data_IF_028673496465
#
_entry.id   IF_028673496465
#
_cell.length_a   1.000
_cell.length_b   1.000
_cell.length_c   1.000
_cell.angle_alpha   90.00
_cell.angle_beta   90.00
_cell.angle_gamma   90.00
#
_symmetry.space_group_name_H-M   'P 1'
#
loop_
_entity.id
_entity.type
_entity.pdbx_description
1 polymer ?
#
# COMPACT_ATOMS: atom_id res chain seq x y z
N UNK A 1 -10.83 -17.71 -20.87
CA UNK A 1 -12.37 -17.17 -20.61
C UNK A 1 -12.59 -16.63 -19.29
N UNK A 2 -12.79 -17.22 -17.81
CA UNK A 2 -13.32 -16.96 -16.89
C UNK A 2 -12.32 -15.84 -16.47
N UNK A 3 -10.55 -16.07 -16.80
CA UNK A 3 -9.45 -14.99 -16.36
C UNK A 3 -9.62 -13.99 -17.73
N UNK A 4 -9.95 -13.75 -19.03
CA UNK A 4 -10.07 -13.12 -19.80
C UNK A 4 -11.02 -12.04 -19.37
N UNK A 5 -12.49 -12.28 -18.34
CA UNK A 5 -13.74 -11.44 -17.94
C UNK A 5 -12.96 -11.04 -16.74
N UNK A 6 -12.23 -11.83 -15.83
CA UNK A 6 -11.72 -11.21 -14.77
C UNK A 6 -10.70 -9.85 -15.05
N UNK A 7 -9.94 -10.29 -16.07
CA UNK A 7 -9.30 -8.78 -16.74
C UNK A 7 -9.66 -7.53 -17.21
N UNK A 8 -11.03 -7.61 -17.69
CA UNK A 8 -11.50 -6.69 -18.01
C UNK A 8 -12.90 -5.98 -16.63
N UNK A 9 -12.51 -6.62 -15.77
CA UNK A 9 -13.49 -6.52 -14.79
C UNK A 9 -13.29 -4.75 -14.38
N UNK A 10 -14.61 -4.28 -14.30
CA UNK A 10 -14.39 -2.71 -13.93
C UNK A 10 -15.36 -3.05 -12.21
N UNK A 11 -14.89 -2.34 -11.14
CA UNK A 11 -15.31 -2.08 -10.04
C UNK A 11 -13.83 -2.52 -9.27
N UNK A 12 -14.37 -2.54 -8.08
CA UNK A 12 -13.81 -2.82 -6.94
C UNK A 12 -13.76 -4.15 -6.42
N UNK A 13 -11.86 -4.98 -6.40
CA UNK A 13 -11.82 -6.06 -5.65
C UNK A 13 -10.95 -6.25 -4.65
N UNK A 14 -11.21 -6.04 -3.72
CA UNK A 14 -10.13 -5.66 -2.56
C UNK A 14 -10.18 -5.89 -1.26
N UNK A 15 -9.19 -6.67 -1.07
CA UNK A 15 -9.51 -6.81 0.67
C UNK A 15 -8.33 -6.08 1.51
N UNK A 16 -8.27 -5.76 3.01
CA UNK A 16 -7.40 -5.21 3.53
C UNK A 16 -6.54 -6.20 4.77
N UNK A 17 -6.65 -6.86 4.66
CA UNK A 17 -5.50 -7.60 5.66
C UNK A 17 -4.28 -6.91 6.21
N UNK A 18 -4.35 -7.49 7.96
CA UNK A 18 -3.63 -6.86 8.69
C UNK A 18 -3.16 -7.65 9.69
N UNK A 19 -1.90 -7.70 10.28
CA UNK A 19 -1.58 -8.28 11.59
C UNK A 19 -0.74 -7.30 12.28
N UNK A 20 -0.42 -7.68 13.44
CA UNK A 20 -0.35 -7.12 14.59
C UNK A 20 1.03 -7.26 15.06
N UNK A 21 2.23 -6.85 15.34
CA UNK A 21 3.57 -7.41 16.01
C UNK A 21 4.07 -6.11 17.29
N UNK A 22 5.21 -6.47 17.74
CA UNK A 22 5.17 -5.61 18.99
C UNK A 22 6.21 -4.97 18.04
N UNK A 23 6.64 -3.67 18.59
CA UNK A 23 7.59 -2.71 18.16
C UNK A 23 8.80 -3.48 18.64
N UNK A 24 8.68 -3.97 19.31
CA UNK A 24 10.41 -4.79 20.07
C UNK A 24 10.77 -5.67 19.04
N UNK A 25 9.38 -6.28 18.59
CA UNK A 25 10.06 -7.81 17.52
C UNK A 25 10.46 -7.11 16.34
N UNK A 26 9.96 -5.77 15.60
CA UNK A 26 10.12 -5.37 14.80
C UNK A 26 11.57 -4.57 14.46
N UNK A 27 11.90 -4.50 15.91
CA UNK A 27 13.24 -4.22 16.43
C UNK A 27 14.66 -4.74 16.24
N UNK A 28 14.43 -5.91 16.40
CA UNK A 28 15.27 -7.36 16.78
C UNK A 28 14.95 -8.05 16.18
N UNK A 29 14.76 -8.27 14.85
CA UNK A 29 14.26 -9.47 14.44
C UNK A 29 14.73 -9.12 13.02
N UNK A 30 15.20 -10.33 12.14
CA UNK A 30 15.90 -9.31 10.64
C UNK A 30 14.43 -9.36 9.41
N UNK A 31 14.80 -8.52 8.68
CA UNK A 31 13.92 -8.10 7.79
C UNK A 31 13.18 -9.15 7.10
N UNK A 32 13.86 -10.58 6.92
CA UNK A 32 13.31 -11.51 6.27
C UNK A 32 12.08 -11.94 7.34
N UNK A 33 12.42 -12.11 8.18
CA UNK A 33 11.05 -11.94 9.70
C UNK A 33 9.85 -11.32 9.14
N UNK A 34 9.76 -9.94 8.84
CA UNK A 34 9.07 -9.16 8.35
C UNK A 34 8.32 -9.84 7.18
N UNK A 35 9.42 -9.96 6.36
CA UNK A 35 8.78 -10.15 4.95
C UNK A 35 7.66 -11.44 5.34
N UNK A 36 8.13 -12.58 5.67
CA UNK A 36 7.31 -13.67 6.02
C UNK A 36 6.27 -12.98 7.22
N UNK A 37 5.64 -12.66 8.16
CA UNK A 37 5.33 -12.20 8.70
C UNK A 37 3.78 -11.84 7.61
N UNK A 38 4.41 -10.42 6.57
CA UNK A 38 3.44 -10.26 5.65
C UNK A 38 2.93 -10.91 4.88
N UNK A 39 3.80 -12.23 4.50
CA UNK A 39 3.37 -13.57 3.64
C UNK A 39 2.62 -14.31 4.12
N UNK A 40 2.62 -14.13 5.11
CA UNK A 40 1.12 -15.20 6.02
C UNK A 40 0.48 -14.55 6.18
N UNK A 41 0.39 -13.16 6.28
CA UNK A 41 -0.79 -12.32 6.66
C UNK A 41 -1.31 -12.81 5.00
N UNK A 42 -0.66 -12.17 4.11
CA UNK A 42 -1.58 -12.28 2.46
C UNK A 42 -1.99 -13.88 2.81
N UNK A 43 -0.92 -14.91 2.70
CA UNK A 43 -2.04 -16.16 2.51
C UNK A 43 -3.25 -16.25 3.17
N UNK A 44 -3.96 -15.68 4.38
CA UNK A 44 -5.13 -16.03 5.14
C UNK A 44 -6.06 -15.34 4.12
N UNK A 45 -5.62 -14.43 3.48
CA UNK A 45 -6.60 -13.34 2.76
C UNK A 45 -6.65 -13.51 0.98
N UNK A 46 -5.84 -13.88 0.34
CA UNK A 46 -5.73 -14.05 -0.56
C UNK A 46 -6.71 -15.59 -1.57
N UNK A 47 -7.35 -15.83 -0.36
CA UNK A 47 -8.21 -17.31 -1.31
C UNK A 47 -9.69 -16.77 -1.25
N UNK A 48 -10.40 -17.89 -1.93
CA UNK A 48 -11.84 -17.56 -2.26
C UNK A 48 -12.70 -17.34 -1.00
N UNK A 49 -12.62 -18.58 0.39
CA UNK A 49 -13.31 -18.31 1.47
C UNK A 49 -12.99 -17.33 1.92
N UNK A 50 -12.23 -16.40 1.92
CA UNK A 50 -12.21 -14.87 2.41
C UNK A 50 -12.80 -14.39 1.93
N UNK A 51 -12.87 -14.07 0.51
CA UNK A 51 -14.20 -13.16 -0.34
C UNK A 51 -15.50 -13.44 -0.59
N UNK A 52 -15.48 -14.93 -0.28
CA UNK A 52 -16.80 -14.84 0.14
C UNK A 52 -17.52 -14.31 1.37
N UNK A 53 -16.80 -15.15 2.53
CA UNK A 53 -16.83 -14.27 4.14
C UNK A 53 -17.34 -12.90 4.18
N UNK A 54 -16.48 -11.97 3.51
CA UNK A 54 -16.24 -10.52 3.20
C UNK A 54 -17.64 -10.19 2.56
N UNK A 55 -18.20 -11.03 1.75
CA UNK A 55 -19.64 -10.62 0.65
C UNK A 55 -20.77 -11.13 1.60
N UNK A 56 -20.38 -12.34 2.72
CA UNK A 56 -21.37 -12.15 3.72
C UNK A 56 -21.76 -11.67 4.49
N UNK A 57 -20.16 -11.20 5.13
CA UNK A 57 -20.55 -10.30 6.02
C UNK A 57 -21.04 -9.16 6.07
N UNK A 58 -20.82 -8.26 4.79
CA UNK A 58 -20.84 -7.18 4.17
C UNK A 58 -23.06 -7.32 3.90
N UNK A 59 -23.18 -8.13 3.60
CA UNK A 59 -24.49 -8.36 3.06
C UNK A 59 -25.28 -8.35 4.19
N UNK A 60 -24.93 -8.93 5.44
CA UNK A 60 -25.43 -9.05 6.70
C UNK A 60 -25.46 -7.55 7.75
N UNK A 61 -24.55 -6.62 7.60
CA UNK A 61 -24.48 -5.26 7.95
C UNK A 61 -24.70 -4.17 7.39
N UNK A 62 -25.18 -4.08 6.01
CA UNK A 62 -25.76 -3.13 5.08
C UNK A 62 -26.84 -2.73 5.78
N UNK A 63 -27.11 -1.46 5.94
CA UNK A 63 -26.78 -0.55 5.18
C UNK A 63 -25.51 0.39 5.97
N UNK A 64 -25.45 -0.50 7.00
CA UNK A 64 -23.95 0.17 8.21
C UNK A 64 -22.83 0.60 7.35
N UNK A 65 -22.74 2.24 7.31
CA UNK A 65 -20.87 2.31 6.39
C UNK A 65 -20.03 1.24 7.64
N UNK A 66 -18.93 0.34 6.69
CA UNK A 66 -17.64 -0.24 7.52
C UNK A 66 -16.36 0.27 7.24
N UNK A 67 -15.72 0.02 8.09
CA UNK A 67 -14.25 0.53 7.55
C UNK A 67 -12.97 -0.51 8.18
N UNK A 68 -12.27 -1.10 7.61
CA UNK A 68 -11.41 -1.82 7.84
C UNK A 68 -10.63 -1.40 8.78
N UNK A 69 -10.44 -2.34 10.15
CA UNK A 69 -9.72 -1.79 11.83
C UNK A 69 -8.77 -1.15 11.59
N UNK A 70 -7.68 -1.86 10.69
CA UNK A 70 -6.55 -0.73 10.53
C UNK A 70 -6.22 0.46 9.90
N UNK A 71 -7.47 1.33 9.40
CA UNK A 71 -8.01 2.69 9.27
C UNK A 71 -8.71 3.57 10.06
N UNK A 72 -8.98 2.78 11.10
CA UNK A 72 -10.12 2.71 11.88
C UNK A 72 -9.76 4.18 13.18
N UNK A 73 -8.00 3.88 13.19
CA UNK A 73 -7.46 4.56 14.28
C UNK A 73 -7.96 3.29 15.60
N UNK A 74 -6.76 3.14 16.46
CA UNK A 74 -7.19 2.16 17.59
C UNK A 74 -7.94 2.68 18.63
N UNK A 75 -8.24 3.95 18.87
CA UNK A 75 -8.80 4.83 19.66
C UNK A 75 -8.57 4.67 21.59
N UNK A 76 -7.37 3.98 21.32
CA UNK A 76 -6.84 3.45 22.86
C UNK A 76 -5.21 3.65 22.74
N UNK A 77 -5.00 4.05 23.56
CA UNK A 77 -3.49 4.92 23.57
C UNK A 77 -2.82 3.18 23.57
N UNK A 78 -2.86 2.12 24.45
CA UNK A 78 -1.57 1.14 23.75
C UNK A 78 -2.46 0.70 22.27
N UNK A 79 -2.65 0.83 21.56
CA UNK A 79 -2.68 0.19 20.13
C UNK A 79 -1.69 1.24 19.14
N UNK A 80 -0.50 0.64 18.81
CA UNK A 80 0.02 1.14 18.45
C UNK A 80 0.13 1.75 16.79
N UNK A 81 0.75 2.75 16.60
CA UNK A 81 1.07 3.23 15.10
C UNK A 81 0.49 1.71 13.86
N UNK A 82 -0.55 2.31 12.83
CA UNK A 82 -1.00 1.52 11.94
C UNK A 82 -0.20 2.11 10.58
N UNK A 83 0.01 1.49 9.78
CA UNK A 83 0.59 1.42 8.48
C UNK A 83 0.03 0.71 7.63
N UNK A 84 -0.52 0.90 6.24
CA UNK A 84 -1.13 0.67 5.27
C UNK A 84 -0.06 0.56 3.89
N UNK A 85 0.43 -0.58 3.49
CA UNK A 85 1.27 -0.85 2.11
C UNK A 85 0.64 -1.43 0.80
N UNK A 86 0.21 -0.47 0.22
CA UNK A 86 -0.46 -0.98 -1.45
C UNK A 86 0.95 -0.55 -2.29
N UNK A 87 0.67 -2.18 -3.25
CA UNK A 87 1.61 -2.05 -4.64
C UNK A 87 0.74 -1.28 -5.67
N UNK A 88 1.60 -0.41 -5.72
CA UNK A 88 1.57 -0.03 -7.28
C UNK A 88 2.69 0.04 -8.41
N UNK A 89 3.40 -1.41 -8.09
CA UNK A 89 4.19 -2.16 -9.39
C UNK A 89 3.67 -2.30 -10.89
N UNK A 90 2.16 -2.57 -10.37
CA UNK A 90 1.31 -3.48 -11.77
C UNK A 90 0.48 -1.70 -12.65
N UNK A 91 1.06 -0.87 -11.87
CA UNK A 91 0.16 0.33 -12.29
C UNK A 91 0.85 0.48 -13.64
N UNK A 92 -0.56 0.78 -14.70
CA UNK A 92 -0.03 0.92 -16.07
C UNK A 92 0.35 2.20 -16.94
N UNK A 93 1.28 2.94 -16.27
CA UNK A 93 1.08 4.59 -16.56
C UNK A 93 1.88 4.49 -17.90
N UNK A 94 3.12 3.99 -17.51
CA UNK A 94 3.78 4.05 -19.45
C UNK A 94 3.20 3.13 -20.68
N UNK A 95 1.51 2.75 -20.21
CA UNK A 95 1.04 2.12 -21.70
C UNK A 95 -0.13 3.48 -21.76
N UNK A 96 -0.10 4.75 -20.96
CA UNK A 96 -0.88 5.71 -21.20
C UNK A 96 -0.45 6.48 -22.33
N UNK A 97 -0.80 6.68 -23.51
CA UNK A 97 0.06 7.78 -24.44
C UNK A 97 -1.40 8.07 -25.07
N UNK A 98 -2.30 9.35 -25.25
CA UNK A 98 -3.08 9.91 -26.34
C UNK A 98 -2.61 10.46 -27.37
N UNK A 99 -1.29 10.20 -27.98
CA UNK A 99 -1.05 10.85 -29.16
C UNK A 99 0.58 11.74 -29.39
N UNK A 100 0.39 11.89 -28.00
CA UNK A 100 1.78 13.23 -27.36
C UNK A 100 3.38 12.03 -26.61
N UNK A 101 2.59 10.85 -26.77
CA UNK A 101 3.93 10.35 -25.92
C UNK A 101 3.55 9.87 -24.57
N UNK A 102 3.88 9.19 -23.56
CA UNK A 102 4.16 8.74 -22.19
C UNK A 102 4.04 9.75 -21.30
N UNK A 103 3.66 9.65 -20.23
CA UNK A 103 3.56 10.37 -19.51
C UNK A 103 5.38 9.72 -18.56
N UNK A 104 6.06 11.31 -18.33
CA UNK A 104 7.15 11.19 -18.07
C UNK A 104 7.39 10.38 -16.34
N UNK A 105 5.90 10.66 -15.63
CA UNK A 105 5.65 10.27 -14.50
C UNK A 105 4.66 10.06 -14.13
N UNK A 106 3.57 9.10 -13.57
CA UNK A 106 2.66 8.87 -12.88
C UNK A 106 3.02 8.69 -11.48
N UNK A 107 2.27 9.16 -10.36
CA UNK A 107 2.25 9.04 -9.13
C UNK A 107 0.24 8.66 -8.72
N UNK A 108 0.48 8.57 -7.28
CA UNK A 108 -0.30 8.29 -6.42
C UNK A 108 -0.78 9.49 -5.51
N UNK A 109 -2.07 10.03 -5.15
CA UNK A 109 -2.08 10.60 -4.16
C UNK A 109 -3.36 10.35 -3.48
N UNK A 110 -3.28 9.61 -2.36
CA UNK A 110 -4.16 9.49 -1.39
C UNK A 110 -4.11 9.71 0.04
N UNK A 111 -4.79 10.89 0.53
CA UNK A 111 -4.92 11.85 1.83
C UNK A 111 -5.41 10.69 2.76
N UNK A 112 -5.61 10.01 3.00
CA UNK A 112 -6.32 9.26 3.72
C UNK A 112 -6.31 9.98 5.10
N UNK A 113 -7.37 10.72 5.50
CA UNK A 113 -8.09 11.55 6.95
C UNK A 113 -7.89 10.70 8.02
N UNK A 114 -6.85 9.30 8.22
CA UNK A 114 -7.53 8.56 9.75
C UNK A 114 -6.04 8.91 10.06
N UNK A 115 -5.19 8.19 10.69
CA UNK A 115 -3.85 8.59 11.82
C UNK A 115 -3.12 7.25 11.13
N UNK A 116 -3.95 5.93 10.64
CA UNK A 116 -3.03 5.28 9.68
C UNK A 116 -2.30 5.74 8.48
N UNK A 117 -0.75 5.58 8.76
CA UNK A 117 0.27 5.69 7.63
C UNK A 117 -0.38 4.81 6.30
N UNK A 118 0.07 5.41 5.38
CA UNK A 118 0.09 5.09 3.94
C UNK A 118 1.18 4.76 3.07
N UNK A 119 1.71 3.77 2.96
CA UNK A 119 2.63 3.32 1.76
C UNK A 119 2.64 3.08 0.28
N UNK A 120 2.80 3.55 -0.61
CA UNK A 120 2.55 2.66 -1.51
C UNK A 120 4.21 2.84 -3.00
N UNK A 121 4.82 1.71 -3.00
CA UNK A 121 5.76 1.50 -4.19
C UNK A 121 5.63 1.58 -5.02
N UNK A 122 6.18 1.71 -6.25
CA UNK A 122 5.91 1.86 -7.44
C UNK A 122 7.35 1.81 -8.41
N UNK A 123 6.91 1.22 -9.80
CA UNK A 123 8.15 1.28 -10.81
C UNK A 123 8.57 2.66 -11.22
N UNK A 124 9.74 2.73 -10.83
CA UNK A 124 10.39 4.22 -11.13
C UNK A 124 10.34 4.17 -13.14
N UNK A 125 9.97 5.37 -13.36
CA UNK A 125 9.68 5.73 -14.25
C UNK A 125 10.67 5.80 -15.73
N UNK A 126 11.94 5.60 -14.85
CA UNK A 126 13.30 5.28 -16.01
C UNK A 126 13.31 4.08 -16.06
N UNK A 127 12.56 3.17 -16.09
CA UNK A 127 12.85 1.54 -16.07
C UNK A 127 14.32 0.77 -15.48
N UNK A 128 15.25 1.40 -14.65
CA UNK A 128 16.28 1.28 -14.21
C UNK A 128 16.06 0.36 -13.03
N UNK A 129 15.31 -0.52 -12.84
CA UNK A 129 14.88 -0.88 -11.50
C UNK A 129 15.24 -0.32 -9.94
N UNK A 130 15.17 1.01 -10.15
CA UNK A 130 14.56 1.82 -8.99
C UNK A 130 13.76 1.35 -8.72
N UNK A 131 12.75 2.16 -7.54
CA UNK A 131 11.63 2.14 -7.17
C UNK A 131 11.32 3.24 -6.69
N UNK A 132 10.37 4.40 -6.91
CA UNK A 132 9.65 5.30 -6.37
C UNK A 132 8.27 5.20 -5.28
N UNK A 133 8.79 5.19 -4.12
CA UNK A 133 7.43 4.91 -2.73
C UNK A 133 6.73 6.10 -2.48
N UNK A 134 5.36 6.73 -2.78
CA UNK A 134 5.04 7.76 -2.23
C UNK A 134 4.42 7.19 -0.74
N UNK A 135 4.53 8.20 -0.11
CA UNK A 135 4.34 8.19 1.95
C UNK A 135 2.91 9.23 2.46
N UNK A 136 2.25 8.84 2.82
CA UNK A 136 1.39 9.80 3.40
C UNK A 136 1.99 9.17 4.69
N UNK A 137 2.42 10.02 5.54
CA UNK A 137 2.96 10.13 6.70
C UNK A 137 2.88 11.42 7.58
N UNK A 138 2.65 10.97 9.10
CA UNK A 138 2.64 12.33 9.78
C UNK A 138 4.51 12.74 9.66
N UNK A 139 4.54 14.60 9.24
CA UNK A 139 5.72 14.88 9.07
C UNK A 139 6.92 14.81 9.75
N UNK A 140 6.56 14.29 11.76
CA UNK A 140 7.76 13.97 12.46
C UNK A 140 8.43 12.57 11.62
N UNK A 141 7.08 11.84 11.47
CA UNK A 141 7.83 10.25 11.04
C UNK A 141 8.79 10.65 9.40
N UNK A 142 8.55 11.39 8.71
CA UNK A 142 9.25 11.62 7.51
C UNK A 142 10.48 12.40 7.63
N UNK A 143 10.64 13.16 8.50
CA UNK A 143 11.39 14.01 9.05
C UNK A 143 12.84 12.82 9.60
N UNK A 144 12.12 11.68 10.02
CA UNK A 144 12.96 10.71 10.26
C UNK A 144 13.24 9.82 10.04
N UNK A 145 12.95 9.72 8.67
CA UNK A 145 13.09 8.69 7.59
C UNK A 145 14.07 9.00 6.71
N UNK A 146 13.84 10.74 6.48
CA UNK A 146 14.93 11.22 5.48
C UNK A 146 16.44 11.11 6.25
N UNK A 147 16.35 11.86 7.27
CA UNK A 147 17.65 12.05 8.59
C UNK A 147 18.28 10.02 8.10
N UNK A 148 17.13 9.03 8.89
CA UNK A 148 18.41 8.04 9.04
C UNK A 148 18.47 7.48 8.08
N UNK A 149 17.67 7.27 6.90
CA UNK A 149 17.25 6.44 5.70
C UNK A 149 18.11 7.29 4.51
N UNK A 150 18.59 8.40 4.44
CA UNK A 150 19.03 8.76 3.16
C UNK A 150 20.06 7.74 2.42
N UNK A 151 20.42 6.83 2.83
CA UNK A 151 21.30 6.30 2.30
C UNK A 151 20.30 4.88 1.34
N UNK A 152 19.42 4.79 1.83
CA UNK A 152 18.31 4.06 1.34
C UNK A 152 16.78 4.66 0.26
N UNK A 153 16.23 5.64 1.17
CA UNK A 153 15.55 6.54 0.40
C UNK A 153 15.96 7.94 0.28
N UNK A 154 15.78 8.07 -1.08
CA UNK A 154 15.84 9.61 -1.52
C UNK A 154 14.48 10.57 -1.75
N UNK A 155 14.72 11.86 -1.61
CA UNK A 155 13.65 12.87 -2.20
C UNK A 155 13.33 12.17 -3.16
N UNK A 156 12.00 12.28 -4.08
CA UNK A 156 12.49 12.55 -5.45
C UNK A 156 12.44 13.67 -5.84
N UNK A 157 13.05 13.94 -6.81
CA UNK A 157 13.83 15.60 -7.68
C UNK A 157 13.32 15.32 -8.76
N UNK A 158 12.96 16.93 -10.20
CA UNK A 158 12.81 16.92 -11.03
C UNK A 158 14.22 16.85 -11.64
N UNK A 159 15.38 16.44 -11.01
CA UNK A 159 16.67 15.82 -12.15
C UNK A 159 16.49 14.67 -12.15
N UNK A 160 15.99 13.79 -11.11
CA UNK A 160 15.92 12.35 -11.03
C UNK A 160 14.92 12.14 -11.97
N UNK A 161 13.83 13.01 -12.24
CA UNK A 161 12.88 12.65 -13.80
C UNK A 161 13.16 13.14 -14.96
N UNK A 162 14.22 13.62 -14.85
CA UNK A 162 15.01 14.35 -16.23
C UNK A 162 13.67 15.96 -16.78
N UNK A 163 13.36 16.12 -15.77
CA UNK A 163 12.19 17.04 -15.82
C UNK A 163 13.05 18.64 -15.94
#
# INVERSE_FOLDING_TARGET
EKATIMAAYFGNMLSIPFSEKRIGELKEKPLSWVADTIHECLETAVTKEHFLGLIDWVEAHRAKPALAKIYAGSGNEDDGSALVVSSGQHFPVSKVDFGWGKPTFGSYHFPWGGEAGYIMPMSSPKGNGDWVVYMHLLKGHLEIIEMQTAHLLKPLTCDYLNF
#
